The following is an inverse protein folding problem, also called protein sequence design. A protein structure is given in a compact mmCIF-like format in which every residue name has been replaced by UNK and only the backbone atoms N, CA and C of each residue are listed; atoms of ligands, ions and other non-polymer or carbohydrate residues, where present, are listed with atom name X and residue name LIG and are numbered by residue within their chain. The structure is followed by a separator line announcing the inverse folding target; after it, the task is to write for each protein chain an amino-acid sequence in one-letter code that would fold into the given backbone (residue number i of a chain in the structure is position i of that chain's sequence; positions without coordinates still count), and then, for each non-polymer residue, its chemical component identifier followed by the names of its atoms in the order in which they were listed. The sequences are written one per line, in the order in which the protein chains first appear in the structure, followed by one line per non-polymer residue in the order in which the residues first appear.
data_IF_450693164369
#
_entry.id   IF_450693164369
#
_cell.length_a   1.000
_cell.length_b   1.000
_cell.length_c   1.000
_cell.angle_alpha   90.00
_cell.angle_beta   90.00
_cell.angle_gamma   90.00
#
_symmetry.space_group_name_H-M   'P 1'
#
loop_
_entity.id
_entity.type
_entity.pdbx_description
1 polymer ?
#
# COMPACT_ATOMS: atom_id res chain seq x y z
N UNK A 1 39.55 20.56 54.38
CA UNK A 1 37.98 20.09 53.94
C UNK A 1 38.08 19.98 52.63
N UNK A 2 38.19 18.76 51.78
CA UNK A 2 38.23 18.66 50.81
C UNK A 2 36.74 18.03 49.73
N UNK A 3 36.19 18.87 49.00
CA UNK A 3 34.83 18.28 48.65
C UNK A 3 35.13 17.82 47.71
N UNK A 4 34.86 16.23 47.19
CA UNK A 4 34.72 15.91 46.27
C UNK A 4 33.57 16.03 45.66
N UNK A 5 34.11 16.22 44.42
CA UNK A 5 32.65 16.84 43.12
C UNK A 5 32.13 15.73 42.66
N UNK A 6 31.64 14.63 42.72
CA UNK A 6 31.14 13.62 41.81
C UNK A 6 30.31 14.26 40.86
N UNK A 7 31.29 14.21 39.22
CA UNK A 7 30.24 14.07 37.96
C UNK A 7 29.82 12.96 37.65
N UNK A 8 28.44 13.12 37.61
CA UNK A 8 27.67 12.07 36.60
C UNK A 8 27.30 11.77 35.56
N UNK A 9 28.84 11.33 34.93
CA UNK A 9 28.42 11.37 33.90
C UNK A 9 26.82 10.92 33.02
N UNK A 10 26.17 11.22 32.86
CA UNK A 10 24.92 10.61 32.14
C UNK A 10 25.34 9.89 30.82
N UNK A 11 25.71 8.75 30.32
CA UNK A 11 25.64 8.02 29.56
C UNK A 11 24.67 8.36 28.62
N UNK A 12 24.23 8.71 27.39
CA UNK A 12 23.18 8.68 26.68
C UNK A 12 22.78 7.27 25.65
N UNK A 13 22.35 6.47 26.03
CA UNK A 13 22.18 5.41 25.33
C UNK A 13 21.67 5.75 24.16
N UNK A 14 22.35 5.24 22.54
CA UNK A 14 22.26 5.71 21.30
C UNK A 14 20.46 4.62 21.35
N UNK A 15 19.41 5.75 21.12
CA UNK A 15 18.27 5.34 20.96
C UNK A 15 18.06 4.66 19.13
N UNK A 16 17.66 3.67 19.37
CA UNK A 16 18.11 2.48 17.98
C UNK A 16 16.91 3.56 17.27
N UNK A 17 17.76 3.88 16.17
CA UNK A 17 17.07 4.56 14.59
C UNK A 17 16.36 3.54 14.28
N UNK A 18 14.72 3.49 14.65
CA UNK A 18 14.14 2.74 13.90
C UNK A 18 14.18 3.14 12.38
N UNK A 19 14.60 2.10 11.76
CA UNK A 19 14.75 1.94 10.21
C UNK A 19 13.43 2.04 9.76
N UNK A 20 13.20 2.89 8.57
CA UNK A 20 12.15 3.34 8.08
C UNK A 20 11.05 2.42 8.03
N UNK A 21 10.04 2.11 9.36
CA UNK A 21 8.99 1.08 9.32
C UNK A 21 8.24 1.32 7.78
N UNK A 22 7.71 0.40 7.23
CA UNK A 22 6.94 0.27 5.90
C UNK A 22 5.42 1.34 6.56
N UNK A 23 4.98 1.80 5.47
CA UNK A 23 4.10 2.40 5.83
C UNK A 23 3.21 2.14 7.15
N UNK A 24 3.36 3.48 8.09
CA UNK A 24 2.39 3.49 9.08
C UNK A 24 1.28 4.61 9.10
N UNK A 25 0.19 4.47 9.52
CA UNK A 25 -0.79 5.61 9.65
C UNK A 25 -0.19 6.61 10.95
N UNK A 26 -0.44 7.49 10.35
CA UNK A 26 0.02 9.05 11.42
C UNK A 26 -1.07 8.73 12.68
N UNK A 27 -2.17 8.97 12.74
CA UNK A 27 -3.22 8.66 13.48
C UNK A 27 -3.92 7.54 13.59
N UNK A 28 -3.58 6.42 13.78
CA UNK A 28 -4.23 4.82 13.47
C UNK A 28 -5.86 4.93 13.83
N UNK A 29 -5.95 5.74 15.08
CA UNK A 29 -7.22 5.37 15.69
C UNK A 29 -8.24 6.06 15.12
N UNK A 30 -8.25 7.24 14.29
CA UNK A 30 -8.89 8.50 13.81
C UNK A 30 -8.90 8.20 11.82
N UNK A 31 -7.68 8.16 11.52
CA UNK A 31 -7.24 7.78 10.00
C UNK A 31 -8.58 5.98 10.22
N UNK A 32 -8.70 5.08 10.86
CA UNK A 32 -9.14 3.66 10.54
C UNK A 32 -10.93 4.28 10.75
N UNK A 33 -10.98 5.35 11.96
CA UNK A 33 -12.00 5.42 11.92
C UNK A 33 -12.43 6.22 11.07
N UNK A 34 -11.81 6.98 10.05
CA UNK A 34 -12.54 7.84 8.71
C UNK A 34 -12.66 6.32 7.80
N UNK A 35 -11.83 5.28 7.95
CA UNK A 35 -12.13 4.48 6.55
C UNK A 35 -13.36 3.40 6.87
N UNK A 36 -13.16 2.93 8.32
CA UNK A 36 -14.48 2.45 8.57
C UNK A 36 -15.36 2.93 9.91
N UNK A 37 -16.20 3.63 9.72
CA UNK A 37 -16.80 4.51 10.68
C UNK A 37 -17.69 3.81 11.67
N UNK A 38 -18.02 2.65 11.48
CA UNK A 38 -18.53 1.68 12.48
C UNK A 38 -17.48 0.82 12.99
N UNK A 39 -16.11 0.96 13.00
CA UNK A 39 -15.27 0.47 13.74
C UNK A 39 -15.22 0.86 15.10
N UNK A 40 -15.50 -0.33 16.05
CA UNK A 40 -15.10 -0.35 17.38
C UNK A 40 -13.75 -0.05 17.77
N UNK A 41 -12.69 -1.47 17.18
CA UNK A 41 -11.49 -1.60 17.41
C UNK A 41 -10.69 -1.76 16.45
N UNK A 42 -9.68 -1.79 16.71
CA UNK A 42 -8.21 -1.98 15.61
C UNK A 42 -7.28 -2.97 16.16
N UNK A 43 -6.58 -4.32 15.56
CA UNK A 43 -5.23 -4.35 15.81
C UNK A 43 -4.00 -3.97 14.98
N UNK A 44 -3.36 -3.54 15.20
CA UNK A 44 -1.96 -3.37 14.51
C UNK A 44 -1.00 -4.43 14.41
N UNK A 45 -0.57 -4.84 13.62
CA UNK A 45 0.39 -6.32 12.91
C UNK A 45 1.58 -5.64 12.47
N UNK A 46 2.86 -6.03 12.62
CA UNK A 46 3.69 -6.21 11.74
C UNK A 46 4.29 -7.51 11.28
N UNK A 47 4.38 -7.42 10.35
CA UNK A 47 4.63 -8.37 9.40
C UNK A 47 6.15 -8.40 8.77
N UNK A 48 7.14 -8.97 9.19
CA UNK A 48 8.57 -9.65 8.89
C UNK A 48 8.69 -10.71 8.22
N UNK A 49 9.23 -10.35 6.80
CA UNK A 49 9.95 -11.87 5.97
C UNK A 49 10.35 -12.75 6.73
N UNK A 50 11.50 -12.15 7.51
CA UNK A 50 12.74 -13.26 8.70
C UNK A 50 11.85 -14.24 9.02
N UNK A 51 10.45 -13.57 10.05
CA UNK A 51 9.57 -14.04 10.98
C UNK A 51 8.81 -15.09 10.28
N UNK A 52 8.38 -14.90 9.27
CA UNK A 52 7.08 -16.25 8.41
C UNK A 52 8.23 -17.30 7.81
N UNK A 53 7.13 -18.50 8.00
CA UNK A 53 7.37 -19.93 7.68
C UNK A 53 7.98 -19.46 5.97
N UNK A 54 9.15 -20.09 5.62
CA UNK A 54 9.41 -19.78 4.11
C UNK A 54 9.58 -18.30 3.53
N UNK A 55 9.69 -17.49 4.91
CA UNK A 55 9.77 -16.05 4.53
C UNK A 55 11.18 -15.64 3.28
N UNK A 56 12.39 -16.36 3.34
CA UNK A 56 13.32 -16.01 2.07
C UNK A 56 11.87 -16.55 0.50
N UNK A 57 11.72 -17.61 0.50
CA UNK A 57 10.98 -18.29 -0.64
C UNK A 57 9.71 -16.68 -0.97
N UNK A 58 8.97 -16.21 -0.05
CA UNK A 58 7.75 -15.55 -0.16
C UNK A 58 8.04 -14.16 -0.78
N UNK A 59 9.30 -13.65 -0.14
CA UNK A 59 9.96 -12.37 -0.61
C UNK A 59 10.40 -12.49 -1.98
N UNK A 60 11.06 -13.98 -2.15
CA UNK A 60 11.75 -13.95 -4.03
C UNK A 60 10.16 -13.91 -4.36
N UNK A 61 8.92 -14.19 -4.14
CA UNK A 61 7.94 -14.63 -5.19
C UNK A 61 7.57 -13.00 -5.58
N UNK A 62 6.99 -12.37 -3.99
CA UNK A 62 6.43 -10.56 -3.60
C UNK A 62 7.62 -9.95 -4.90
N UNK A 63 9.25 -9.80 -4.73
CA UNK A 63 10.00 -9.34 -5.59
C UNK A 63 9.56 -9.76 -7.02
N UNK A 64 9.40 -10.99 -7.76
CA UNK A 64 8.68 -11.37 -8.97
C UNK A 64 7.26 -10.37 -9.12
N UNK A 65 6.47 -10.19 -8.38
CA UNK A 65 5.33 -9.58 -8.42
C UNK A 65 5.43 -8.01 -8.51
N UNK A 66 5.97 -7.83 -7.74
CA UNK A 66 6.03 -6.17 -7.89
C UNK A 66 7.42 -5.53 -9.06
N UNK A 67 8.21 -6.20 -9.10
CA UNK A 67 9.11 -5.89 -10.06
C UNK A 67 9.50 -4.82 -9.76
N UNK A 68 9.75 -3.42 -10.38
CA UNK A 68 10.21 -1.82 -10.40
C UNK A 68 9.37 -1.35 -9.28
N UNK A 69 8.11 -1.76 -8.55
CA UNK A 69 7.67 -1.09 -8.26
C UNK A 69 7.98 -1.68 -6.70
N UNK A 70 8.82 -2.07 -6.35
CA UNK A 70 9.40 -2.34 -4.93
C UNK A 70 10.96 -1.91 -4.99
N UNK A 71 10.91 -0.95 -4.05
CA UNK A 71 12.16 0.35 -3.73
C UNK A 71 12.83 -0.69 -2.87
N UNK A 72 14.17 -1.01 -3.89
CA UNK A 72 15.15 -1.81 -3.43
C UNK A 72 16.34 -1.55 -2.42
N UNK A 73 16.29 0.05 -2.02
CA UNK A 73 16.72 0.88 -0.93
C UNK A 73 15.72 0.90 0.59
N UNK A 74 14.75 0.52 0.12
CA UNK A 74 13.62 1.00 1.47
C UNK A 74 12.43 -0.22 1.67
N UNK A 75 12.36 -1.25 0.85
CA UNK A 75 11.80 -2.22 1.02
C UNK A 75 13.01 -3.78 0.33
N UNK A 76 13.52 -4.19 1.44
CA UNK A 76 14.20 -4.89 1.51
C UNK A 76 13.49 -6.68 2.16
N UNK A 77 14.55 -7.35 2.62
CA UNK A 77 14.14 -8.83 3.42
C UNK A 77 14.06 -8.45 4.63
N UNK A 78 14.10 -7.65 5.54
CA UNK A 78 14.15 -7.37 6.90
C UNK A 78 13.19 -6.03 6.92
N UNK A 79 12.83 -5.42 5.83
CA UNK A 79 11.84 -4.40 6.49
C UNK A 79 10.49 -4.51 6.50
N UNK A 80 9.89 -4.19 8.09
CA UNK A 80 8.63 -4.59 8.53
C UNK A 80 7.59 -3.93 7.63
N UNK A 81 6.59 -4.43 7.40
CA UNK A 81 5.34 -4.17 7.22
C UNK A 81 4.35 -3.93 7.96
N UNK A 82 3.31 -3.14 8.09
CA UNK A 82 2.31 -2.60 8.79
C UNK A 82 0.53 -2.85 7.92
N UNK A 83 0.16 -3.98 8.87
CA UNK A 83 -1.03 -4.42 8.49
C UNK A 83 -2.65 -4.01 9.60
N UNK A 84 -3.35 -3.26 9.29
CA UNK A 84 -4.37 -2.97 10.44
C UNK A 84 -5.45 -3.58 10.17
N UNK A 85 -5.74 -4.66 11.12
CA UNK A 85 -6.78 -5.59 11.15
C UNK A 85 -8.49 -4.89 11.64
N UNK A 86 -9.24 -4.29 10.84
CA UNK A 86 -10.11 -3.42 11.65
C UNK A 86 -11.85 -4.48 11.92
N UNK A 87 -12.39 -3.66 13.30
CA UNK A 87 -13.52 -5.00 14.00
C UNK A 87 -14.44 -3.97 14.44
N UNK A 88 -15.84 -4.17 13.99
CA UNK A 88 -17.13 -4.04 14.44
C UNK A 88 -17.29 -5.07 15.75
N UNK A 89 -17.42 -4.85 17.15
CA UNK A 89 -17.28 -6.10 18.12
C UNK A 89 -16.64 -7.22 17.80
N UNK A 90 -16.94 -8.32 17.87
CA UNK A 90 -15.80 -9.41 17.51
C UNK A 90 -15.79 -9.78 15.73
N UNK A 91 -16.75 -8.93 14.46
CA UNK A 91 -16.46 -9.18 13.27
C UNK A 91 -15.52 -8.22 12.74
N UNK A 92 -14.68 -9.20 12.19
CA UNK A 92 -13.61 -8.40 11.51
C UNK A 92 -14.23 -7.99 10.16
N UNK A 93 -14.26 -6.62 10.23
CA UNK A 93 -14.95 -5.67 8.89
C UNK A 93 -13.73 -4.94 8.06
N UNK A 94 -12.84 -5.20 7.68
CA UNK A 94 -11.37 -4.53 7.44
C UNK A 94 -10.31 -4.85 7.26
N UNK A 95 -9.20 -4.92 6.53
CA UNK A 95 -8.13 -4.74 6.45
C UNK A 95 -7.50 -3.75 5.84
N UNK A 96 -6.28 -2.93 6.51
CA UNK A 96 -5.79 -1.42 5.88
C UNK A 96 -4.31 -2.12 5.52
N UNK A 97 -3.77 -1.34 4.65
CA UNK A 97 -2.17 -1.83 4.47
C UNK A 97 -2.02 -0.01 3.62
N UNK A 98 -0.75 0.38 3.84
CA UNK A 98 0.12 1.27 3.29
C UNK A 98 1.45 1.15 2.53
N UNK A 99 1.14 2.07 1.48
CA UNK A 99 2.65 1.84 0.56
C UNK A 99 3.17 3.23 0.45
N UNK A 100 4.01 3.45 0.16
CA UNK A 100 4.86 4.46 -0.40
C UNK A 100 5.25 4.61 -1.93
N UNK A 101 4.61 5.40 -2.83
CA UNK A 101 5.35 5.09 -4.50
C UNK A 101 6.21 6.66 -4.45
N UNK A 102 7.29 6.60 -5.34
CA UNK A 102 7.67 8.10 -5.91
C UNK A 102 7.05 8.82 -6.59
N UNK A 103 6.53 9.79 -6.11
CA UNK A 103 5.68 10.98 -7.52
C UNK A 103 6.59 12.11 -7.66
N UNK A 104 5.89 12.37 -8.74
CA UNK A 104 6.81 14.16 -8.89
C UNK A 104 7.35 14.77 -8.03
N UNK A 105 6.09 15.15 -7.28
CA UNK A 105 6.30 16.14 -6.71
C UNK A 105 7.21 15.22 -5.24
N UNK A 106 7.13 14.35 -4.72
CA UNK A 106 7.58 13.40 -3.66
C UNK A 106 7.06 12.22 -3.59
N UNK A 107 7.06 11.81 -2.05
CA UNK A 107 6.67 10.85 -1.98
C UNK A 107 4.63 10.38 -1.91
N UNK A 108 4.37 9.92 -2.63
CA UNK A 108 3.13 9.34 -2.20
C UNK A 108 2.65 7.97 -1.42
N UNK A 109 1.95 8.70 -0.08
CA UNK A 109 1.87 7.48 0.41
C UNK A 109 0.28 7.20 0.46
N UNK A 110 -0.15 6.15 0.05
CA UNK A 110 -1.46 5.43 -0.25
C UNK A 110 -1.69 4.80 0.81
N UNK A 111 -2.91 4.15 1.05
CA UNK A 111 -3.48 3.30 2.21
C UNK A 111 -4.88 2.60 1.20
N UNK A 112 -4.63 1.52 1.21
CA UNK A 112 -5.81 0.44 0.60
C UNK A 112 -6.55 0.13 1.87
N UNK A 113 -7.93 0.45 2.29
CA UNK A 113 -9.06 0.09 3.39
C UNK A 113 -9.21 -1.36 2.30
N UNK A 114 -9.85 -2.86 2.70
CA UNK A 114 -10.23 -3.73 1.40
C UNK A 114 -11.08 -4.74 2.60
N UNK A 115 -12.05 -5.06 2.01
CA UNK A 115 -12.79 -6.63 2.68
C UNK A 115 -11.83 -7.45 2.95
N UNK A 116 -12.10 -7.81 4.16
CA UNK A 116 -11.35 -8.96 4.38
C UNK A 116 -11.49 -10.63 4.07
N UNK A 117 -12.88 -10.45 3.62
CA UNK A 117 -13.13 -12.01 2.83
C UNK A 117 -13.09 -11.96 1.04
N UNK A 118 -13.64 -10.41 0.60
CA UNK A 118 -13.19 -10.67 -0.82
C UNK A 118 -12.11 -10.36 -1.44
N UNK A 119 -11.46 -9.25 -0.51
CA UNK A 119 -10.27 -8.57 -0.96
C UNK A 119 -10.45 -7.42 -2.04
N UNK A 120 -12.05 -6.80 -1.85
CA UNK A 120 -12.75 -5.91 -2.64
C UNK A 120 -11.89 -4.37 -1.51
N UNK A 121 -11.30 -3.33 -2.54
CA UNK A 121 -11.24 -2.10 -2.21
C UNK A 121 -12.83 -1.34 -1.90
N UNK A 122 -12.73 -1.20 -0.74
CA UNK A 122 -13.61 -0.45 0.03
C UNK A 122 -13.60 0.88 -0.16
N UNK A 123 -11.93 1.65 0.36
CA UNK A 123 -11.74 2.96 0.31
C UNK A 123 -10.49 2.99 0.09
N UNK A 124 -10.13 4.70 -0.59
CA UNK A 124 -8.49 5.03 -0.23
C UNK A 124 -8.59 5.56 0.30
N UNK A 125 -6.87 6.06 1.18
CA UNK A 125 -6.34 7.31 1.99
C UNK A 125 -5.26 7.70 0.99
N UNK A 126 -4.90 9.12 1.07
CA UNK A 126 -3.84 9.90 0.46
C UNK A 126 -3.39 10.10 1.58
N UNK A 127 -2.48 9.67 3.26
CA UNK A 127 -1.87 10.34 4.21
C UNK A 127 -1.00 11.34 3.71
N UNK A 128 -0.03 10.75 2.78
CA UNK A 128 0.69 11.83 2.16
C UNK A 128 0.71 11.69 0.69
N UNK A 129 0.82 13.50 -0.29
CA UNK A 129 0.26 13.40 -1.44
C UNK A 129 1.31 14.55 -1.89
N UNK A 130 2.24 14.62 -2.44
CA UNK A 130 3.21 15.72 -2.47
C UNK A 130 3.36 15.79 -4.21
N UNK A 131 2.35 16.54 -4.79
CA UNK A 131 1.56 16.48 -6.32
C UNK A 131 0.94 17.54 -6.41
N UNK A 132 1.20 18.22 -7.54
CA UNK A 132 0.79 19.44 -8.13
C UNK A 132 -0.94 19.01 -8.22
N UNK A 133 -1.40 18.04 -8.47
CA UNK A 133 -2.46 17.07 -8.77
C UNK A 133 -3.34 17.04 -7.56
N UNK A 134 -2.33 16.72 -6.23
CA UNK A 134 -2.98 16.61 -4.68
C UNK A 134 -4.41 16.49 -4.71
N UNK A 135 -5.13 18.02 -4.94
CA UNK A 135 -6.30 18.57 -4.73
C UNK A 135 -7.38 17.29 -5.71
N UNK A 136 -6.90 16.79 -6.67
CA UNK A 136 -7.80 16.32 -7.79
C UNK A 136 -7.93 14.99 -7.12
N UNK A 137 -6.59 13.84 -6.93
CA UNK A 137 -6.20 12.86 -6.92
C UNK A 137 -6.67 12.54 -5.31
N UNK A 138 -7.43 13.58 -4.64
CA UNK A 138 -7.42 13.25 -2.90
C UNK A 138 -9.20 13.54 -3.02
N UNK A 139 -9.80 13.64 -4.59
CA UNK A 139 -11.43 14.27 -4.59
C UNK A 139 -11.94 13.04 -4.64
N UNK A 140 -13.52 13.28 -3.64
CA UNK A 140 -13.94 12.06 -3.55
C UNK A 140 -14.28 10.81 -5.12
N UNK A 141 -14.61 11.91 -5.87
CA UNK A 141 -15.10 11.75 -7.57
C UNK A 141 -14.21 10.63 -8.06
N UNK A 142 -12.59 10.95 -8.00
CA UNK A 142 -11.42 9.96 -8.26
C UNK A 142 -11.26 9.24 -7.02
N UNK A 143 -11.14 8.91 -5.81
CA UNK A 143 -11.43 7.89 -4.69
C UNK A 143 -12.50 7.11 -5.20
N UNK A 144 -13.35 6.91 -5.35
CA UNK A 144 -14.70 6.51 -5.49
C UNK A 144 -14.79 5.30 -6.41
N UNK A 145 -13.92 6.05 -7.39
CA UNK A 145 -13.74 4.64 -8.74
C UNK A 145 -13.21 3.52 -8.32
N UNK A 146 -12.26 3.55 -7.37
CA UNK A 146 -11.76 2.33 -6.89
C UNK A 146 -12.91 1.43 -5.81
N UNK A 147 -13.04 1.39 -5.48
CA UNK A 147 -14.15 0.56 -4.82
C UNK A 147 -15.07 -0.72 -5.57
N UNK A 148 -14.76 -1.81 -4.87
CA UNK A 148 -14.96 -2.71 -5.35
C UNK A 148 -14.17 -3.85 -6.46
N UNK A 149 -13.05 -3.00 -6.65
CA UNK A 149 -12.28 -3.48 -7.54
C UNK A 149 -11.18 -4.34 -6.29
N UNK A 150 -10.48 -5.10 -7.06
CA UNK A 150 -9.38 -6.64 -6.53
C UNK A 150 -8.40 -6.58 -7.63
N UNK A 151 -7.49 -7.58 -6.89
CA UNK A 151 -6.07 -7.77 -7.69
C UNK A 151 -5.99 -8.23 -8.51
N UNK A 152 -7.13 -8.68 -8.92
CA UNK A 152 -7.48 -9.47 -10.23
C UNK A 152 -7.41 -8.67 -11.56
N UNK A 153 -8.46 -7.29 -11.06
CA UNK A 153 -8.92 -6.53 -11.96
C UNK A 153 -7.41 -6.03 -12.13
N UNK A 154 -6.33 -5.68 -11.81
CA UNK A 154 -5.14 -5.13 -11.92
C UNK A 154 -4.45 -5.94 -13.20
N UNK A 155 -4.57 -7.20 -12.51
CA UNK A 155 -3.48 -7.83 -13.65
C UNK A 155 -3.88 -7.99 -14.72
N UNK A 156 -5.24 -7.60 -15.00
CA UNK A 156 -6.10 -7.74 -16.91
C UNK A 156 -5.89 -6.11 -17.00
N UNK A 157 -5.21 -5.40 -16.51
CA UNK A 157 -4.96 -3.86 -16.87
C UNK A 157 -3.46 -3.63 -17.07
N UNK A 158 -2.86 -2.93 -17.82
CA UNK A 158 -1.60 -2.14 -17.97
C UNK A 158 -1.88 -0.79 -17.53
N UNK A 159 -1.51 -0.64 -16.50
CA UNK A 159 -1.81 0.70 -15.52
C UNK A 159 -0.87 1.92 -16.01
N UNK A 160 0.13 1.22 -16.98
CA UNK A 160 0.96 2.25 -17.48
C UNK A 160 0.46 3.00 -18.68
N UNK A 161 -0.25 2.08 -19.45
CA UNK A 161 -1.11 2.16 -20.46
C UNK A 161 -2.32 3.95 -20.41
N UNK A 162 -2.76 4.59 -20.93
CA UNK A 162 -3.74 5.28 -20.59
C UNK A 162 -4.88 4.60 -20.76
N UNK A 163 -5.79 4.26 -19.71
CA UNK A 163 -6.60 3.86 -19.44
C UNK A 163 -7.90 3.98 -21.06
N UNK A 164 -7.76 3.07 -21.97
CA UNK A 164 -8.68 3.23 -23.27
C UNK A 164 -10.53 3.28 -22.68
N UNK A 165 -11.01 3.84 -22.88
CA UNK A 165 -12.60 4.22 -22.49
C UNK A 165 -13.48 2.74 -22.53
N UNK A 166 -12.88 2.34 -24.10
CA UNK A 166 -13.79 1.31 -24.82
C UNK A 166 -13.64 0.01 -24.22
N UNK A 167 -12.44 -0.35 -23.24
CA UNK A 167 -12.23 -1.56 -22.99
C UNK A 167 -13.00 -2.25 -21.77
N UNK A 168 -14.62 -2.82 -21.98
CA UNK A 168 -15.59 -2.46 -21.36
C UNK A 168 -15.53 -4.04 -20.49
N UNK A 169 -14.38 -4.81 -21.02
CA UNK A 169 -13.54 -5.95 -19.57
C UNK A 169 -12.92 -5.10 -18.47
N UNK A 170 -12.48 -4.38 -18.64
CA UNK A 170 -11.43 -3.48 -17.59
C UNK A 170 -11.88 -2.64 -17.00
N UNK A 171 -11.88 -3.27 -15.67
CA UNK A 171 -12.43 -2.14 -14.87
C UNK A 171 -11.58 -1.16 -13.96
N UNK A 172 -9.87 -1.27 -14.43
CA UNK A 172 -9.44 -0.14 -13.93
C UNK A 172 -9.20 0.70 -15.19
N UNK A 173 -9.35 0.25 -16.15
CA UNK A 173 -8.77 1.27 -17.29
C UNK A 173 -10.34 1.81 -17.46
N UNK A 174 -11.46 1.73 -16.99
CA UNK A 174 -12.55 2.39 -17.01
C UNK A 174 -12.37 3.55 -16.00
N UNK A 175 -11.21 3.67 -14.97
CA UNK A 175 -10.95 4.82 -13.95
C UNK A 175 -10.61 5.94 -14.49
N UNK A 176 -11.25 7.17 -14.32
CA UNK A 176 -11.77 8.26 -15.43
C UNK A 176 -10.48 8.86 -14.36
N UNK A 177 -9.37 9.36 -14.98
CA UNK A 177 -8.29 10.17 -14.68
C UNK A 177 -9.28 11.73 -14.17
N UNK A 178 -9.03 12.08 -12.86
CA UNK A 178 -9.52 13.72 -12.45
C UNK A 178 -9.02 14.70 -13.45
N UNK A 179 -9.53 15.95 -14.22
CA UNK A 179 -8.97 16.93 -14.55
C UNK A 179 -7.72 17.48 -14.26
N UNK A 180 -6.67 16.77 -14.95
CA UNK A 180 -5.47 17.19 -14.99
C UNK A 180 -4.31 17.90 -15.47
N UNK A 181 -3.71 19.11 -15.35
CA UNK A 181 -2.48 19.40 -16.18
C UNK A 181 -1.73 18.50 -16.52
N UNK A 182 -0.78 18.47 -17.74
CA UNK A 182 0.70 17.58 -17.75
C UNK A 182 1.29 17.08 -16.85
N UNK A 183 1.26 18.22 -15.59
CA UNK A 183 2.85 17.77 -14.92
C UNK A 183 1.99 17.16 -13.44
N UNK A 184 0.62 17.27 -13.70
CA UNK A 184 0.17 16.28 -12.76
C UNK A 184 -0.16 14.59 -13.13
N UNK A 185 -0.45 14.06 -14.53
CA UNK A 185 -0.30 13.20 -14.84
C UNK A 185 0.78 12.02 -14.44
N UNK A 186 2.08 11.74 -14.20
CA UNK A 186 2.55 10.82 -13.99
C UNK A 186 1.99 10.65 -11.96
N UNK A 187 1.74 11.62 -11.52
CA UNK A 187 1.18 11.30 -10.08
C UNK A 187 -0.01 10.61 -9.93
N UNK A 188 -0.75 10.70 -11.03
CA UNK A 188 -1.92 9.66 -11.24
C UNK A 188 -1.48 8.08 -11.62
N UNK A 189 -0.99 7.85 -12.60
CA UNK A 189 0.18 6.38 -12.69
C UNK A 189 0.45 5.84 -11.60
N UNK A 190 1.51 6.96 -10.97
CA UNK A 190 2.08 6.68 -9.32
C UNK A 190 0.63 6.15 -8.63
N UNK A 191 -0.32 7.10 -8.25
CA UNK A 191 -1.69 6.57 -7.57
C UNK A 191 -1.90 4.83 -7.57
N UNK A 192 -2.19 4.68 -9.17
CA UNK A 192 -2.81 3.48 -9.59
C UNK A 192 -1.54 2.51 -9.19
N UNK A 193 -0.36 2.76 -8.94
CA UNK A 193 0.91 1.72 -8.98
C UNK A 193 1.02 1.49 -7.39
N UNK A 194 0.75 2.50 -6.83
CA UNK A 194 0.99 2.68 -4.97
C UNK A 194 -0.79 1.95 -4.93
N UNK A 195 -2.20 1.72 -5.33
CA UNK A 195 -3.24 0.92 -4.85
C UNK A 195 -2.73 -0.48 -5.38
N UNK A 196 -2.33 -1.29 -6.40
CA UNK A 196 -1.87 -2.00 -6.94
C UNK A 196 -0.84 -3.00 -5.72
N UNK A 197 0.32 -2.22 -5.63
CA UNK A 197 1.06 -2.41 -4.81
C UNK A 197 0.71 -2.99 -3.38
N UNK A 198 -0.69 -2.31 -2.91
CA UNK A 198 -0.89 -2.20 -1.52
C UNK A 198 -1.79 -3.80 -1.87
N UNK A 199 -2.41 -4.05 -3.09
CA UNK A 199 -3.27 -5.04 -3.28
C UNK A 199 -2.05 -6.49 -3.38
N UNK A 200 -1.39 -6.10 -3.94
CA UNK A 200 -0.48 -7.42 -3.65
C UNK A 200 0.08 -7.40 -2.53
N UNK A 201 0.93 -6.93 -1.80
CA UNK A 201 1.18 -7.10 -0.59
C UNK A 201 0.26 -7.70 0.52
N UNK A 202 -1.19 -7.28 0.40
CA UNK A 202 -2.19 -7.38 1.01
C UNK A 202 -2.37 -8.98 0.79
N UNK A 203 -2.47 -9.78 -0.79
CA UNK A 203 -2.61 -11.03 -0.80
C UNK A 203 -1.58 -11.66 -0.17
N UNK A 204 -0.54 -11.42 -0.20
CA UNK A 204 1.10 -12.00 0.58
C UNK A 204 0.47 -12.57 1.91
N UNK A 205 0.34 -11.15 2.90
CA UNK A 205 0.08 -11.10 4.21
C UNK A 205 -0.99 -11.44 4.49
N UNK A 206 -2.45 -11.42 3.96
CA UNK A 206 -3.73 -11.71 4.21
C UNK A 206 -4.42 -12.86 3.84
N UNK A 207 -4.29 -12.78 2.61
CA UNK A 207 -5.36 -13.24 1.90
C UNK A 207 -4.76 -14.76 1.12
N UNK A 208 -3.36 -15.20 1.64
CA UNK A 208 -2.72 -16.16 1.15
C UNK A 208 -2.23 -16.86 -0.35
N UNK A 209 -2.36 -15.63 -0.56
CA UNK A 209 -1.37 -15.32 -2.01
C UNK A 209 -2.77 -15.75 -3.16
N UNK A 210 -4.04 -15.74 -2.62
CA UNK A 210 -4.99 -16.04 -3.76
C UNK A 210 -5.13 -15.52 -4.75
N UNK A 211 -4.54 -14.45 -5.01
CA UNK A 211 -4.37 -13.86 -6.53
C UNK A 211 -3.01 -14.23 -7.67
N UNK A 212 -2.68 -15.60 -7.05
CA UNK A 212 -1.18 -15.44 -7.76
C UNK A 212 -1.54 -16.16 -9.38
N UNK A 213 -2.69 -16.86 -9.40
CA UNK A 213 -2.76 -17.62 -11.02
C UNK A 213 -3.58 -16.78 -11.86
N UNK A 214 -3.98 -15.49 -11.31
CA UNK A 214 -3.78 -14.19 -11.48
C UNK A 214 -2.97 -13.59 -12.79
N UNK A 215 -1.89 -13.64 -11.68
CA UNK A 215 -0.29 -13.18 -12.14
C UNK A 215 0.39 -13.78 -13.03
N UNK A 216 -0.06 -15.41 -12.73
CA UNK A 216 0.32 -16.29 -13.45
C UNK A 216 -0.14 -16.27 -15.12
N UNK A 217 -1.15 -15.86 -15.45
CA UNK A 217 -2.09 -16.11 -16.33
C UNK A 217 -1.51 -14.88 -17.05
N UNK A 218 -1.25 -13.64 -16.00
CA UNK A 218 -0.68 -12.48 -16.71
C UNK A 218 0.47 -12.39 -17.45
N UNK A 219 1.61 -12.86 -17.04
CA UNK A 219 2.40 -13.43 -17.19
C UNK A 219 2.84 -14.04 -18.41
N UNK A 220 1.89 -15.12 -18.74
CA UNK A 220 2.08 -15.65 -20.21
C UNK A 220 1.50 -15.28 -21.05
N UNK A 221 -0.02 -14.50 -20.85
CA UNK A 221 -0.29 -13.50 -22.14
C UNK A 221 0.57 -12.45 -22.51
N UNK A 222 1.74 -12.14 -21.85
CA UNK A 222 2.93 -11.29 -21.75
C UNK A 222 3.84 -11.59 -23.16
N UNK A 223 4.19 -13.10 -22.64
CA UNK A 223 5.15 -14.02 -23.33
C UNK A 223 4.93 -14.12 -24.52
N UNK A 224 3.75 -14.32 -24.78
CA UNK A 224 3.01 -14.60 -26.12
C UNK A 224 3.05 -13.73 -26.95
N UNK A 225 3.09 -12.62 -27.07
CA UNK A 225 3.27 -11.23 -27.32
C UNK A 225 4.50 -10.74 -27.87
N UNK A 226 5.94 -11.47 -27.33
CA UNK A 226 7.01 -11.27 -27.71
C UNK A 226 7.52 -11.99 -28.75
#
# INVERSE_FOLDING_TARGET
MNRLVFAIILAAAPQPVLAAIGCTLSNPAEDLKYLYPEMTTFKEELVEFPKLKDGAALFKGLRARLGSDLDPIYENFETPYTVYSVFKGQAKIGVVHGVNVPGKGGVIQVFVAADPATAEIKRLFFQRLESPAARQLKSKEFLSQFSGLNLADFYKHDYYAAADPGAKADKVAAIQPPPLDPAGKPDYFAALRGVRKNLILLDYFVYGRRFEPYFERAQKAKSSKE
#
